data_IF_220496796322
#
_entry.id   IF_220496796322
#
_cell.length_a   1.000
_cell.length_b   1.000
_cell.length_c   1.000
_cell.angle_alpha   90.00
_cell.angle_beta   90.00
_cell.angle_gamma   90.00
#
_symmetry.space_group_name_H-M   'P 1'
#
loop_
_entity.id
_entity.type
_entity.pdbx_description
1 polymer ?
#
# COMPACT_ATOMS: atom_id res chain seq x y z
N UNK A 1 2.58 9.22 7.84
CA UNK A 1 1.61 8.18 8.54
C UNK A 1 0.54 9.16 8.26
N UNK A 2 0.85 10.70 9.18
CA UNK A 2 -0.38 11.59 9.13
C UNK A 2 -1.32 11.55 7.90
N UNK A 3 -0.70 11.96 6.62
CA UNK A 3 -1.64 11.05 5.57
C UNK A 3 -2.33 10.20 5.21
N UNK A 4 -2.01 9.14 5.72
CA UNK A 4 -2.74 7.55 5.48
C UNK A 4 -4.03 7.62 6.32
N UNK A 5 -3.68 7.99 7.79
CA UNK A 5 -5.19 8.67 8.77
C UNK A 5 -5.96 9.42 8.22
N UNK A 6 -5.76 10.20 7.37
CA UNK A 6 -6.74 11.26 6.37
C UNK A 6 -7.48 10.60 5.35
N UNK A 7 -6.50 9.69 4.89
CA UNK A 7 -7.08 9.19 3.40
C UNK A 7 -8.26 7.91 4.16
N UNK A 8 -7.98 7.09 4.94
CA UNK A 8 -9.41 6.01 5.71
C UNK A 8 -10.27 7.02 5.95
N UNK A 9 -10.35 8.15 6.62
CA UNK A 9 -11.51 8.98 7.46
C UNK A 9 -12.17 9.52 6.39
N UNK A 10 -11.45 10.07 4.95
CA UNK A 10 -11.76 10.71 3.90
C UNK A 10 -12.43 10.07 3.38
N UNK A 11 -12.37 8.19 3.01
CA UNK A 11 -12.71 7.25 2.66
C UNK A 11 -14.13 6.58 3.26
N UNK A 12 -14.26 6.42 4.62
CA UNK A 12 -15.50 6.28 5.23
C UNK A 12 -16.22 7.71 5.44
N UNK A 13 -15.65 8.77 5.02
CA UNK A 13 -16.50 9.61 4.75
C UNK A 13 -17.62 9.64 3.83
N UNK A 14 -16.52 9.21 2.77
CA UNK A 14 -17.27 9.37 1.00
C UNK A 14 -18.05 8.47 1.08
N UNK A 15 -18.16 6.69 1.87
CA UNK A 15 -18.91 6.15 1.84
C UNK A 15 -20.32 6.31 2.89
N UNK A 16 -20.01 7.33 4.04
CA UNK A 16 -21.39 7.98 4.08
C UNK A 16 -21.97 8.94 3.16
N UNK A 17 -20.78 9.80 3.08
CA UNK A 17 -21.92 10.99 1.41
C UNK A 17 -22.50 10.29 0.19
N UNK A 18 -21.58 8.96 0.14
CA UNK A 18 -22.50 8.41 -1.10
C UNK A 18 -23.63 7.65 -0.64
N UNK A 19 -23.76 6.97 0.47
CA UNK A 19 -25.20 6.44 1.17
C UNK A 19 -26.09 7.88 1.21
N UNK A 20 -25.50 8.67 1.98
CA UNK A 20 -26.08 10.02 1.99
C UNK A 20 -27.32 10.62 0.49
N UNK A 21 -26.24 10.51 -0.61
CA UNK A 21 -26.39 11.19 -1.94
C UNK A 21 -27.98 9.49 -2.56
N UNK A 22 -27.80 8.93 -1.73
CA UNK A 22 -28.33 7.66 -2.40
C UNK A 22 -29.72 7.91 -1.75
N UNK A 23 -29.81 8.12 -0.29
CA UNK A 23 -30.84 8.57 0.21
C UNK A 23 -31.91 9.66 -0.07
N UNK A 24 -30.66 10.59 -0.71
CA UNK A 24 -31.03 12.04 -1.54
C UNK A 24 -32.12 11.75 -2.74
N UNK A 25 -31.78 10.68 -3.18
CA UNK A 25 -31.97 10.59 -4.38
C UNK A 25 -31.44 10.59 -5.73
N UNK A 26 -30.51 11.10 -5.42
CA UNK A 26 -29.14 12.46 -6.18
C UNK A 26 -28.62 11.24 -7.16
N UNK A 27 -28.92 9.87 -6.91
CA UNK A 27 -27.43 8.93 -8.21
C UNK A 27 -28.84 8.15 -9.15
N UNK A 28 -28.37 8.60 -10.42
CA UNK A 28 -28.93 7.85 -11.42
C UNK A 28 -29.90 7.12 -11.43
N UNK A 29 -31.56 7.64 -11.76
CA UNK A 29 -32.22 6.52 -12.22
C UNK A 29 -33.11 5.32 -12.29
N UNK A 30 -31.51 4.02 -12.10
CA UNK A 30 -31.57 3.19 -12.97
C UNK A 30 -31.49 2.31 -11.75
N UNK A 31 -31.33 2.33 -10.55
CA UNK A 31 -31.23 1.74 -9.06
C UNK A 31 -32.08 1.95 -7.96
N UNK A 32 -33.04 2.97 -8.49
CA UNK A 32 -34.01 3.48 -7.28
C UNK A 32 -35.02 2.78 -7.43
N UNK A 33 -35.62 1.78 -8.70
CA UNK A 33 -36.45 0.72 -8.76
C UNK A 33 -36.74 -0.60 -7.77
N UNK A 34 -34.94 -1.13 -7.72
CA UNK A 34 -35.14 -2.18 -6.72
C UNK A 34 -35.23 -1.90 -5.29
N UNK A 35 -34.93 -0.57 -4.80
CA UNK A 35 -34.64 -0.19 -3.49
C UNK A 35 -36.49 0.09 -2.80
N UNK A 36 -37.55 0.42 -3.91
CA UNK A 36 -38.92 1.02 -3.73
C UNK A 36 -39.70 -0.25 -2.88
N UNK A 37 -39.48 -1.61 -3.32
CA UNK A 37 -39.86 -2.41 -2.41
C UNK A 37 -39.04 -3.21 -1.28
N UNK A 38 -38.28 -2.57 -0.75
CA UNK A 38 -37.38 -3.06 0.74
C UNK A 38 -38.28 -2.72 1.51
N UNK A 39 -38.83 -3.81 2.55
CA UNK A 39 -40.24 -3.28 3.20
C UNK A 39 -38.89 -2.87 4.66
N UNK A 40 -39.72 -1.47 4.99
CA UNK A 40 -38.77 -1.16 6.06
C UNK A 40 -38.25 -2.15 7.23
N UNK A 41 -38.79 -2.98 7.85
CA UNK A 41 -37.91 -4.21 8.46
C UNK A 41 -36.45 -4.50 8.08
N UNK A 42 -36.35 -5.04 6.09
CA UNK A 42 -35.02 -5.09 5.55
C UNK A 42 -34.30 -4.01 5.48
N UNK A 43 -34.66 -2.42 5.38
CA UNK A 43 -33.84 -1.58 5.74
C UNK A 43 -33.32 -1.38 7.06
N UNK A 44 -34.17 -1.81 8.17
CA UNK A 44 -33.64 -1.67 10.03
C UNK A 44 -32.63 -2.64 9.88
N UNK A 45 -33.07 -4.08 9.20
CA UNK A 45 -32.16 -4.73 9.34
C UNK A 45 -30.54 -4.78 8.72
N UNK A 46 -30.97 -3.96 7.89
CA UNK A 46 -29.39 -4.00 7.24
C UNK A 46 -28.68 -2.57 7.62
N UNK A 47 -29.66 -1.54 8.26
CA UNK A 47 -28.78 -0.29 8.97
C UNK A 47 -27.89 -0.97 10.32
N UNK A 48 -28.73 -2.13 10.83
CA UNK A 48 -28.30 -2.68 12.04
C UNK A 48 -27.19 -3.84 11.82
N UNK A 49 -26.84 -4.41 10.56
CA UNK A 49 -25.71 -5.49 10.17
C UNK A 49 -24.70 -4.45 9.92
N UNK A 50 -25.09 -3.02 9.53
CA UNK A 50 -23.79 -2.25 9.22
C UNK A 50 -23.09 -1.66 10.62
N UNK A 51 -24.22 -1.04 11.09
CA UNK A 51 -23.91 -0.62 12.68
C UNK A 51 -22.52 -1.49 13.84
N UNK A 52 -23.43 -2.71 13.68
CA UNK A 52 -22.33 -4.15 14.16
C UNK A 52 -21.59 -4.32 13.29
N UNK A 53 -21.06 -4.13 11.98
CA UNK A 53 -19.92 -4.04 11.31
C UNK A 53 -18.66 -2.48 11.72
N UNK A 54 -19.19 -1.87 11.84
CA UNK A 54 -19.27 -0.46 12.08
C UNK A 54 -18.03 -0.90 13.73
N UNK A 55 -19.07 -1.18 14.65
CA UNK A 55 -18.48 -0.90 15.92
C UNK A 55 -17.46 -2.77 16.24
N UNK A 56 -17.68 -3.58 15.42
CA UNK A 56 -16.95 -4.39 15.19
C UNK A 56 -14.92 -3.91 14.59
N UNK A 57 -15.30 -3.44 13.49
CA UNK A 57 -14.01 -2.45 12.76
C UNK A 57 -13.69 -1.35 14.14
N UNK A 58 -14.32 -0.44 14.60
CA UNK A 58 -14.07 0.08 15.75
C UNK A 58 -12.78 -0.42 16.73
N UNK A 59 -13.46 -1.73 17.60
CA UNK A 59 -13.01 -2.66 18.38
C UNK A 59 -11.28 -3.31 17.82
N UNK A 60 -11.55 -3.46 16.77
CA UNK A 60 -10.27 -4.17 15.54
C UNK A 60 -9.19 -3.09 15.52
N UNK A 61 -9.59 -1.88 15.26
CA UNK A 61 -8.96 -0.65 15.25
C UNK A 61 -8.38 0.04 16.60
N UNK A 62 -8.88 -0.34 17.52
CA UNK A 62 -8.50 -0.14 19.09
C UNK A 62 -7.59 -1.37 19.57
N UNK A 63 -7.82 -2.60 18.86
CA UNK A 63 -7.33 -3.23 19.63
C UNK A 63 -5.60 -3.02 18.82
N UNK A 64 -5.55 -3.26 17.50
CA UNK A 64 -4.64 -2.21 17.02
C UNK A 64 -3.79 -1.27 17.22
N UNK A 65 -4.72 -0.38 18.22
CA UNK A 65 -3.91 0.79 18.94
C UNK A 65 -3.41 0.28 19.85
N UNK A 66 -3.58 0.16 20.78
CA UNK A 66 -3.16 -0.90 22.27
C UNK A 66 -2.06 -1.87 21.87
N UNK A 67 -1.69 -2.79 20.60
CA UNK A 67 -0.89 -3.31 20.41
C UNK A 67 0.57 -2.49 20.00
N UNK A 68 0.46 -1.42 19.01
CA UNK A 68 1.30 -0.48 18.76
C UNK A 68 1.95 0.21 20.17
N UNK A 69 0.80 0.65 20.77
CA UNK A 69 1.59 1.35 22.29
C UNK A 69 2.62 0.09 23.37
N UNK A 70 1.85 -1.00 23.24
CA UNK A 70 2.99 -2.14 23.85
C UNK A 70 4.41 -2.40 23.01
N UNK A 71 3.73 -2.08 21.60
CA UNK A 71 5.49 -2.37 21.00
C UNK A 71 6.62 -1.11 20.84
N UNK A 72 5.79 -0.43 21.36
CA UNK A 72 6.58 0.95 21.79
C UNK A 72 7.08 1.34 23.18
N UNK A 73 6.81 0.77 24.00
CA UNK A 73 7.14 0.44 25.26
C UNK A 73 8.46 -0.74 25.45
N UNK A 74 8.07 -2.00 24.09
CA UNK A 74 9.18 -2.83 24.25
C UNK A 74 10.39 -2.12 23.28
N UNK A 75 10.65 -1.56 23.25
CA UNK A 75 11.16 -0.64 21.93
C UNK A 75 11.83 0.12 22.89
N UNK A 76 12.23 0.50 24.20
CA UNK A 76 12.69 1.83 24.93
C UNK A 76 13.65 1.00 25.72
N UNK A 77 13.56 -0.17 25.82
CA UNK A 77 14.73 -1.08 27.49
C UNK A 77 15.42 -1.94 27.11
N UNK A 78 15.92 -2.11 25.84
CA UNK A 78 17.22 -2.78 25.84
C UNK A 78 18.17 -2.97 24.18
N UNK A 79 19.38 -3.18 24.32
CA UNK A 79 20.29 -3.61 23.48
C UNK A 79 19.80 -3.25 22.20
N UNK A 80 20.38 -1.98 21.45
CA UNK A 80 20.17 -1.20 20.11
C UNK A 80 21.20 -2.27 19.17
N UNK A 81 21.29 -3.53 19.27
CA UNK A 81 22.27 -4.18 18.15
C UNK A 81 20.79 -5.57 17.15
N UNK A 82 19.60 -5.10 17.37
CA UNK A 82 18.78 -5.69 16.77
C UNK A 82 18.29 -5.17 15.51
N UNK A 83 18.59 -5.52 14.21
CA UNK A 83 18.53 -4.54 12.86
C UNK A 83 16.82 -4.27 12.84
N UNK A 84 16.35 -5.96 13.19
CA UNK A 84 14.77 -6.19 12.98
C UNK A 84 14.14 -5.56 13.73
N UNK A 85 14.13 -5.34 15.38
CA UNK A 85 13.73 -4.61 16.57
C UNK A 85 12.73 -3.09 16.07
N UNK A 86 13.42 -2.77 15.06
CA UNK A 86 12.12 -1.28 14.31
C UNK A 86 10.88 -1.59 13.19
N UNK A 87 11.35 -2.57 13.06
CA UNK A 87 10.21 -3.08 12.12
C UNK A 87 9.35 -3.86 12.94
N UNK A 88 7.71 -3.58 12.92
CA UNK A 88 6.43 -3.60 13.51
C UNK A 88 6.54 -5.37 13.31
N UNK A 89 5.73 -5.86 14.32
CA UNK A 89 5.75 -7.37 14.55
C UNK A 89 5.24 -8.02 13.25
N UNK A 90 4.16 -6.82 12.79
CA UNK A 90 3.41 -7.37 11.28
C UNK A 90 4.49 -7.38 10.56
N UNK A 91 5.55 -5.70 9.84
CA UNK A 91 6.41 -6.17 9.20
C UNK A 91 7.56 -7.55 9.47
N UNK A 92 8.05 -7.73 10.40
CA UNK A 92 8.76 -8.90 10.42
C UNK A 92 8.18 -10.40 10.34
N UNK A 93 7.00 -10.55 10.70
CA UNK A 93 5.77 -11.27 9.94
C UNK A 93 5.83 -11.84 9.01
N UNK A 94 5.71 -10.34 7.85
CA UNK A 94 5.54 -10.12 6.83
C UNK A 94 6.74 -10.42 5.88
N UNK A 95 7.74 -10.26 6.34
CA UNK A 95 9.14 -10.32 5.84
C UNK A 95 9.58 -11.92 5.83
N UNK A 96 9.58 -12.76 7.03
CA UNK A 96 9.68 -14.09 7.30
C UNK A 96 8.76 -14.81 6.35
N UNK A 97 7.74 -14.56 5.97
CA UNK A 97 6.40 -15.13 5.57
C UNK A 97 7.00 -15.46 3.73
N UNK A 98 7.23 -14.53 3.37
CA UNK A 98 7.29 -13.55 1.83
C UNK A 98 8.92 -14.13 1.56
N UNK A 99 9.69 -13.58 2.50
CA UNK A 99 11.22 -13.16 2.04
C UNK A 99 11.90 -14.30 3.04
N UNK A 100 12.01 -15.31 3.31
CA UNK A 100 12.52 -16.09 4.32
C UNK A 100 14.03 -16.25 3.83
N UNK A 101 14.09 -16.39 2.94
CA UNK A 101 15.71 -16.45 2.64
C UNK A 101 16.68 -15.04 2.51
N UNK A 102 15.93 -14.35 2.41
CA UNK A 102 16.39 -12.74 2.65
C UNK A 102 16.59 -12.45 4.47
N UNK A 103 15.50 -12.96 4.99
CA UNK A 103 15.48 -13.09 6.81
C UNK A 103 16.61 -13.42 7.14
N UNK A 104 17.05 -14.21 6.43
CA UNK A 104 18.20 -15.28 6.92
C UNK A 104 19.65 -14.39 6.79
N UNK A 105 19.60 -13.89 5.63
CA UNK A 105 21.02 -13.28 4.87
C UNK A 105 21.18 -11.87 5.82
N UNK A 106 20.36 -11.20 6.08
CA UNK A 106 19.73 -10.08 6.74
C UNK A 106 20.70 -10.56 8.30
N UNK A 107 19.96 -11.59 9.51
CA UNK A 107 20.04 -11.91 10.10
C UNK A 107 22.18 -12.66 10.38
N UNK A 108 22.73 -13.05 9.00
CA UNK A 108 23.95 -13.49 8.77
C UNK A 108 24.58 -12.38 8.74
N UNK A 109 24.31 -11.25 7.65
CA UNK A 109 24.68 -10.51 7.49
C UNK A 109 25.37 -8.99 8.92
N UNK A 110 24.13 -9.00 9.29
CA UNK A 110 23.92 -8.42 10.44
C UNK A 110 24.29 -8.56 12.00
N UNK A 111 24.69 -9.96 12.13
CA UNK A 111 25.15 -10.67 13.33
C UNK A 111 26.61 -10.49 13.59
N UNK A 112 27.70 -10.23 11.98
CA UNK A 112 28.83 -10.15 12.38
C UNK A 112 29.43 -8.55 11.98
N UNK A 113 28.86 -7.72 12.49
CA UNK A 113 28.75 -6.54 12.49
C UNK A 113 29.55 -5.96 13.53
N UNK A 114 31.03 -5.48 12.96
CA UNK A 114 32.34 -4.67 13.30
C UNK A 114 31.58 -3.18 14.25
N UNK A 115 31.90 -2.48 14.72
CA UNK A 115 31.93 -1.67 14.91
C UNK A 115 31.62 -0.29 13.69
N UNK A 116 32.54 -0.33 13.02
CA UNK A 116 32.36 0.09 11.77
C UNK A 116 30.97 0.36 10.74
N UNK A 117 31.03 -1.56 10.69
CA UNK A 117 29.75 -1.74 9.81
C UNK A 117 27.97 -1.50 10.63
N UNK A 118 28.05 -0.82 11.98
CA UNK A 118 27.09 -0.38 12.76
C UNK A 118 26.23 0.98 11.56
N UNK A 119 26.98 2.01 11.29
CA UNK A 119 26.74 2.64 10.61
C UNK A 119 25.99 2.17 9.09
N UNK A 120 26.28 1.43 8.46
CA UNK A 120 25.86 0.48 6.99
C UNK A 120 24.83 -0.26 7.93
N UNK A 121 24.97 -1.34 9.02
CA UNK A 121 23.63 -1.61 9.36
C UNK A 121 22.21 -0.36 9.84
N UNK A 122 22.42 0.75 9.96
CA UNK A 122 21.69 2.05 10.42
C UNK A 122 21.15 2.15 8.91
N UNK A 123 21.60 2.20 7.98
CA UNK A 123 21.33 2.75 6.51
C UNK A 123 20.21 1.63 5.27
N UNK A 124 20.98 0.65 6.09
CA UNK A 124 20.62 -0.57 5.16
C UNK A 124 18.86 -0.93 5.85
N UNK A 125 19.26 -0.54 7.63
CA UNK A 125 17.56 -0.97 8.27
C UNK A 125 16.49 0.18 7.55
N UNK A 126 17.15 1.45 7.46
CA UNK A 126 15.88 2.25 7.12
C UNK A 126 15.52 1.71 5.73
N UNK A 127 16.26 1.35 4.44
CA UNK A 127 16.15 1.04 3.59
C UNK A 127 15.38 -0.18 3.56
N UNK A 128 15.35 -0.96 4.37
CA UNK A 128 14.74 -1.90 4.41
C UNK A 128 13.16 -1.86 5.09
N UNK A 129 12.72 -1.07 6.08
CA UNK A 129 12.05 -0.83 6.32
C UNK A 129 10.88 0.16 5.44
N UNK A 130 11.54 0.79 4.38
CA UNK A 130 10.64 1.57 3.57
C UNK A 130 10.27 0.14 2.58
N UNK A 131 11.47 -0.91 1.98
CA UNK A 131 10.92 -1.56 1.34
C UNK A 131 9.50 -2.01 1.52
N UNK A 132 9.13 -2.81 3.29
CA UNK A 132 9.00 -3.52 3.95
C UNK A 132 7.28 -2.80 3.44
N UNK A 133 7.38 -1.60 3.95
CA UNK A 133 5.90 -0.85 3.83
C UNK A 133 5.39 -0.93 2.39
N UNK A 134 6.52 -0.61 1.00
CA UNK A 134 6.17 -0.84 -0.26
C UNK A 134 5.53 -1.99 -0.76
N UNK A 135 6.60 -3.29 -0.14
CA UNK A 135 5.68 -4.75 -0.53
C UNK A 135 4.58 -5.03 0.23
N UNK A 136 4.31 -4.11 1.46
CA UNK A 136 2.96 -4.53 2.16
C UNK A 136 1.51 -3.75 1.38
N UNK A 137 1.95 -2.45 1.01
CA UNK A 137 1.10 -1.41 -0.15
C UNK A 137 0.86 -2.42 -0.77
N UNK A 138 1.85 -2.86 -1.41
CA UNK A 138 1.61 -3.57 -3.10
C UNK A 138 0.54 -4.78 -3.08
N UNK A 139 1.36 -5.47 -1.87
CA UNK A 139 0.18 -6.69 -1.52
C UNK A 139 -0.87 -6.52 -1.35
N UNK A 140 -1.43 -5.29 -0.91
CA UNK A 140 -2.56 -4.82 -0.43
C UNK A 140 -3.52 -3.99 -2.01
N UNK A 141 -2.84 -3.13 -2.29
CA UNK A 141 -3.55 -2.38 -3.50
C UNK A 141 -3.29 -3.04 -4.74
N UNK A 142 -2.35 -4.17 -5.18
CA UNK A 142 -2.03 -4.28 -6.28
C UNK A 142 -1.13 -5.57 -6.49
N UNK A 143 -1.73 -6.77 -6.13
CA UNK A 143 -1.24 -8.26 -5.68
C UNK A 143 -0.15 -8.38 -6.98
N UNK A 144 -0.94 -8.27 -8.16
CA UNK A 144 -0.43 -8.86 -9.47
C UNK A 144 1.06 -7.98 -9.60
N UNK A 145 1.33 -6.75 -9.23
CA UNK A 145 3.02 -6.11 -9.12
C UNK A 145 3.16 -6.37 -7.74
N UNK A 146 3.07 -6.88 -6.75
CA UNK A 146 3.44 -7.59 -6.06
C UNK A 146 4.07 -9.03 -6.08
N UNK A 147 3.76 -9.48 -6.75
CA UNK A 147 3.49 -11.08 -7.20
C UNK A 147 5.38 -11.04 -8.35
N UNK A 148 5.04 -9.83 -9.15
CA UNK A 148 6.41 -9.22 -10.17
C UNK A 148 7.41 -9.03 -9.23
N UNK A 149 7.05 -7.68 -8.41
CA UNK A 149 8.36 -7.28 -7.55
C UNK A 149 8.96 -7.95 -6.63
N UNK A 150 8.01 -9.31 -6.01
CA UNK A 150 8.53 -10.46 -4.98
C UNK A 150 9.28 -11.31 -6.17
N UNK A 151 9.32 -11.52 -7.20
CA UNK A 151 10.11 -12.38 -7.97
C UNK A 151 11.53 -11.47 -8.41
N UNK A 152 10.86 -10.52 -8.99
CA UNK A 152 12.51 -9.38 -8.96
C UNK A 152 13.56 -10.04 -7.87
N UNK A 153 12.87 -9.33 -6.66
CA UNK A 153 13.55 -9.77 -5.11
C UNK A 153 14.19 -10.91 -5.26
N UNK A 154 13.84 -11.88 -5.29
CA UNK A 154 14.39 -13.26 -5.46
C UNK A 154 15.51 -13.36 -6.63
N UNK A 155 14.79 -13.41 -7.37
CA UNK A 155 16.27 -13.30 -8.99
C UNK A 155 17.30 -12.62 -8.61
N UNK A 156 17.36 -11.32 -8.48
CA UNK A 156 17.95 -10.24 -7.68
C UNK A 156 19.06 -10.61 -6.60
N UNK A 157 18.65 -11.21 -5.54
CA UNK A 157 19.33 -12.03 -4.63
C UNK A 157 20.25 -13.32 -4.91
N UNK A 158 19.27 -13.77 -5.80
CA UNK A 158 19.61 -15.58 -6.27
C UNK A 158 21.11 -14.88 -7.18
N UNK A 159 20.86 -14.12 -8.18
CA UNK A 159 22.09 -13.65 -9.14
C UNK A 159 23.23 -13.34 -8.17
N UNK A 160 22.81 -12.38 -7.30
CA UNK A 160 24.04 -11.96 -6.54
C UNK A 160 24.73 -12.85 -5.55
N UNK A 161 24.48 -13.90 -5.10
CA UNK A 161 24.60 -15.11 -4.75
C UNK A 161 25.50 -16.00 -5.52
N UNK A 162 25.12 -15.89 -6.79
CA UNK A 162 26.01 -16.59 -7.55
C UNK A 162 26.68 -15.82 -8.22
N UNK A 163 26.80 -14.42 -8.34
CA UNK A 163 28.17 -14.01 -8.98
C UNK A 163 29.19 -14.33 -7.72
N UNK A 164 28.56 -13.94 -6.44
CA UNK A 164 30.11 -14.44 -5.40
C UNK A 164 30.50 -15.78 -5.67
N UNK A 165 29.63 -16.51 -6.18
CA UNK A 165 30.37 -17.83 -6.17
C UNK A 165 31.18 -18.37 -7.54
N UNK A 166 30.84 -17.48 -8.71
CA UNK A 166 31.53 -17.93 -9.86
C UNK A 166 32.81 -16.99 -9.86
N UNK A 167 33.00 -16.17 -8.49
CA UNK A 167 34.38 -15.27 -8.39
C UNK A 167 35.01 -16.06 -7.63
N UNK A 168 34.91 -17.19 -7.09
CA UNK A 168 35.46 -18.27 -5.83
C UNK A 168 35.74 -19.58 -6.98
N UNK A 169 34.82 -19.54 -8.16
CA UNK A 169 35.12 -20.51 -8.89
C UNK A 169 36.66 -20.74 -9.80
N UNK A 170 37.43 -21.53 -9.89
CA UNK A 170 38.56 -21.52 -11.01
C UNK A 170 37.79 -21.83 -12.65
N UNK A 171 38.84 -21.05 -13.71
CA UNK A 171 38.51 -21.08 -14.73
C UNK A 171 38.13 -22.55 -15.05
N UNK A 172 36.83 -23.39 -16.26
CA UNK A 172 36.18 -24.23 -16.52
C UNK A 172 34.75 -24.68 -16.75
N UNK A 173 34.61 -25.52 -17.13
CA UNK A 173 32.72 -25.91 -17.38
C UNK A 173 32.09 -25.53 -16.62
N UNK A 174 32.70 -26.18 -15.10
CA UNK A 174 31.80 -25.99 -14.17
C UNK A 174 31.43 -24.42 -13.82
N UNK A 175 32.49 -23.23 -14.16
CA UNK A 175 32.42 -21.81 -13.98
C UNK A 175 31.63 -21.14 -15.22
N UNK A 176 31.55 -22.02 -16.16
CA UNK A 176 30.75 -21.47 -17.64
C UNK A 176 29.02 -21.44 -17.46
N UNK A 177 28.98 -22.97 -16.75
CA UNK A 177 27.41 -23.09 -16.75
C UNK A 177 26.78 -22.22 -15.44
N UNK A 178 27.71 -22.26 -14.48
CA UNK A 178 27.28 -20.57 -13.66
C UNK A 178 27.02 -19.44 -13.97
N UNK A 179 27.90 -19.41 -15.23
CA UNK A 179 28.00 -17.95 -16.20
C UNK A 179 26.45 -17.92 -16.73
N UNK A 180 26.40 -19.31 -17.42
CA UNK A 180 25.34 -19.07 -18.11
C UNK A 180 23.99 -18.85 -17.15
N UNK A 181 23.90 -19.88 -16.13
CA UNK A 181 22.75 -19.78 -15.42
C UNK A 181 22.41 -18.20 -14.48
N UNK A 182 23.67 -17.53 -14.24
CA UNK A 182 23.58 -16.01 -14.21
C UNK A 182 22.95 -15.64 -15.35
N UNK A 183 23.38 -15.38 -16.64
CA UNK A 183 22.82 -14.91 -17.44
C UNK A 183 21.23 -14.98 -17.45
N UNK A 184 20.70 -16.28 -17.70
CA UNK A 184 19.04 -16.79 -17.22
C UNK A 184 18.70 -15.63 -16.15
N UNK A 185 19.18 -15.53 -14.97
CA UNK A 185 18.08 -15.57 -14.31
C UNK A 185 18.55 -13.39 -14.40
N UNK A 186 19.51 -12.70 -14.42
CA UNK A 186 19.46 -11.37 -14.63
C UNK A 186 18.77 -11.16 -16.10
N UNK A 187 18.53 -12.18 -17.10
CA UNK A 187 17.98 -11.82 -18.23
C UNK A 187 16.48 -11.66 -17.33
N UNK A 188 15.82 -12.96 -16.58
CA UNK A 188 14.81 -12.53 -16.57
C UNK A 188 14.20 -11.85 -15.08
N UNK A 189 14.91 -11.30 -14.54
CA UNK A 189 15.06 -10.04 -13.94
C UNK A 189 14.89 -9.05 -14.63
N UNK A 190 15.31 -8.92 -15.65
CA UNK A 190 15.15 -7.59 -16.39
C UNK A 190 14.34 -7.35 -17.10
N UNK A 191 13.16 -8.62 -17.88
CA UNK A 191 12.19 -8.63 -18.62
C UNK A 191 11.08 -8.50 -17.35
N UNK A 192 11.21 -8.97 -16.48
CA UNK A 192 10.11 -8.78 -15.26
C UNK A 192 10.27 -6.92 -14.56
N UNK A 193 11.44 -6.53 -14.42
CA UNK A 193 11.53 -4.79 -13.99
C UNK A 193 10.76 -4.14 -15.57
N UNK A 194 11.22 -4.72 -16.66
CA UNK A 194 9.73 -3.66 -17.79
C UNK A 194 8.70 -4.09 -17.62
N UNK A 195 8.65 -5.26 -17.28
CA UNK A 195 6.90 -5.70 -17.39
C UNK A 195 6.21 -4.85 -15.94
N UNK A 196 7.09 -4.34 -15.11
CA UNK A 196 6.45 -3.66 -13.96
C UNK A 196 7.03 -2.45 -14.55
N UNK A 197 7.65 -2.23 -15.35
CA UNK A 197 7.40 -0.47 -15.72
C UNK A 197 6.02 0.01 -16.67
N UNK A 198 6.23 -0.71 -17.51
CA UNK A 198 5.11 -0.98 -18.31
C UNK A 198 3.43 -0.80 -17.55
N UNK A 199 3.26 -1.64 -16.36
CA UNK A 199 2.29 -1.52 -15.75
C UNK A 199 2.38 -0.08 -15.13
N UNK A 200 2.93 -0.16 -14.25
CA UNK A 200 3.23 1.52 -14.12
C UNK A 200 2.99 2.48 -14.93
N UNK A 201 3.36 2.91 -16.11
CA UNK A 201 3.05 3.33 -17.62
C UNK A 201 1.41 3.59 -17.18
N UNK A 202 0.64 2.32 -17.47
CA UNK A 202 -0.70 2.47 -18.09
C UNK A 202 -1.17 3.06 -16.59
N UNK A 203 -1.13 2.66 -15.57
CA UNK A 203 -1.13 3.09 -14.21
C UNK A 203 -1.51 4.84 -14.31
N UNK A 204 0.01 5.32 -14.73
CA UNK A 204 -0.14 6.59 -14.69
C UNK A 204 -0.91 7.75 -15.61
N UNK A 205 -0.65 6.78 -16.64
CA UNK A 205 -1.83 6.87 -17.86
C UNK A 205 -3.55 6.98 -17.72
N UNK A 206 -3.68 6.25 -17.17
CA UNK A 206 -5.25 6.32 -16.28
C UNK A 206 -5.48 7.41 -15.25
N UNK A 207 -4.70 7.14 -14.49
CA UNK A 207 -4.78 8.39 -13.31
C UNK A 207 -4.29 10.12 -14.35
N UNK A 208 -3.78 10.06 -14.74
CA UNK A 208 -3.90 11.17 -15.82
C UNK A 208 -5.18 11.34 -16.76
N UNK A 209 -5.37 10.45 -16.87
CA UNK A 209 -7.23 10.76 -18.01
C UNK A 209 -7.89 11.21 -17.09
N UNK A 210 -8.02 10.21 -15.65
CA UNK A 210 -8.99 10.97 -14.58
C UNK A 210 -9.18 12.19 -14.16
N UNK A 211 -7.72 12.84 -13.62
CA UNK A 211 -7.65 14.02 -13.48
C UNK A 211 -7.95 15.08 -14.82
N UNK A 212 -7.52 14.86 -15.82
CA UNK A 212 -8.02 15.50 -16.91
C UNK A 212 -9.33 15.49 -17.18
N UNK A 213 -10.01 14.76 -16.96
CA UNK A 213 -11.68 14.49 -17.24
C UNK A 213 -12.38 15.21 -16.18
N UNK A 214 -11.97 15.00 -14.50
CA UNK A 214 -12.27 16.10 -13.26
C UNK A 214 -11.47 17.91 -14.00
N UNK A 215 -10.75 17.74 -14.30
CA UNK A 215 -10.22 19.82 -14.92
C UNK A 215 -11.29 19.92 -15.97
N UNK A 216 -11.84 19.20 -17.02
CA UNK A 216 -12.57 19.42 -17.79
C UNK A 216 -13.72 19.46 -17.72
N UNK A 217 -14.59 18.80 -16.74
CA UNK A 217 -15.42 19.32 -15.85
C UNK A 217 -16.15 19.51 -15.02
N UNK A 218 -15.30 20.63 -14.52
CA UNK A 218 -14.52 21.87 -13.59
C UNK A 218 -15.15 22.83 -13.87
N UNK A 219 -14.08 23.16 -15.51
CA UNK A 219 -14.23 23.81 -16.58
C UNK A 219 -15.31 24.22 -16.78
N UNK A 220 -16.22 23.17 -17.57
CA UNK A 220 -17.72 23.26 -18.20
C UNK A 220 -18.56 23.64 -17.32
N UNK A 221 -18.32 23.04 -15.52
CA UNK A 221 -19.23 23.97 -14.65
C UNK A 221 -18.40 25.15 -14.18
N UNK A 222 -17.73 25.70 -14.60
CA UNK A 222 -17.15 27.03 -14.07
C UNK A 222 -18.32 28.08 -13.92
N UNK A 223 -18.99 28.61 -14.60
CA UNK A 223 -19.86 29.92 -14.24
C UNK A 223 -20.64 29.25 -12.98
N UNK A 224 -21.43 28.16 -12.66
CA UNK A 224 -22.06 27.78 -11.83
C UNK A 224 -21.29 28.01 -10.88
N UNK A 225 -20.04 27.31 -10.79
CA UNK A 225 -19.10 27.29 -9.45
C UNK A 225 -18.95 28.58 -9.19
N UNK A 226 -18.62 29.20 -9.91
CA UNK A 226 -18.00 30.97 -9.65
C UNK A 226 -19.32 31.65 -9.33
N UNK A 227 -20.69 31.20 -9.60
CA UNK A 227 -22.19 31.81 -9.23
C UNK A 227 -22.59 31.65 -7.88
N UNK A 228 -22.29 30.03 -7.43
CA UNK A 228 -22.53 29.83 -6.13
C UNK A 228 -21.53 30.31 -5.13
N UNK A 229 -20.21 30.49 -5.49
CA UNK A 229 -19.16 30.93 -4.63
C UNK A 229 -19.36 32.78 -4.64
N UNK A 230 -19.94 33.13 -5.16
CA UNK A 230 -20.41 34.36 -5.39
C UNK A 230 -21.48 35.09 -4.61
N UNK A 231 -22.97 33.57 -4.63
CA UNK A 231 -23.78 33.95 -3.67
C UNK A 231 -23.54 33.71 -2.22
N UNK A 232 -22.54 32.60 -2.25
CA UNK A 232 -22.40 32.45 -0.71
C UNK A 232 -21.32 34.22 -0.16
N UNK A 233 -20.69 34.71 -1.14
CA UNK A 233 -19.81 35.58 -0.41
C UNK A 233 -20.45 37.20 -0.59
N UNK A 234 -22.17 36.77 -0.73
CA UNK A 234 -22.51 38.24 -0.72
C UNK A 234 -23.92 37.97 0.07
N UNK A 235 -23.95 36.53 0.93
CA UNK A 235 -24.74 36.83 1.31
C UNK A 235 -26.17 36.55 1.14
N UNK A 236 -26.52 36.33 -0.26
CA UNK A 236 -27.82 35.95 -0.82
C UNK A 236 -28.25 34.71 -0.71
N UNK A 237 -28.42 34.30 0.40
CA UNK A 237 -28.98 33.10 0.45
C UNK A 237 -30.38 33.47 0.81
N UNK A 238 -31.25 33.75 0.30
CA UNK A 238 -32.83 33.82 0.41
C UNK A 238 -32.61 31.97 -0.50
N UNK A 239 -33.13 31.11 0.45
CA UNK A 239 -33.88 29.82 -0.18
C UNK A 239 -33.86 29.31 -1.25
N UNK A 240 -32.66 28.95 -1.62
CA UNK A 240 -32.92 27.51 -2.54
C UNK A 240 -33.90 26.40 -1.59
N UNK A 241 -34.88 26.64 -2.26
CA UNK A 241 -35.83 24.64 -1.38
C UNK A 241 -35.32 23.87 -2.15
N UNK A 242 -34.84 22.81 -1.26
CA UNK A 242 -33.80 21.22 -1.97
C UNK A 242 -35.40 20.58 -2.41
#
# INVERSE_FOLDING_TARGET
MLTRIKHARLLSSLVLVTALLAVLGLGGASRAEDERSMSRRELHERIEAHRRALEDAEHRLEALEKEKEHEQDEADHGDEEDPMRRLSRLQRRFLKEQFPAFVDHLQQVLGDVSEDARYMAREYRERLEFLVEEMMELSEHAPAVFEIEKKIWRLDYESERMGERIRDTKPGPKREGQIAELKSMVTEAFDLKQKRRKLEAEQIEKELREISALIQQRQEHRDRIIGRRLADLTGGDELFEW
#
